data_IF_648385974015
#
_entry.id   IF_648385974015
#
_cell.length_a   1.000
_cell.length_b   1.000
_cell.length_c   1.000
_cell.angle_alpha   90.00
_cell.angle_beta   90.00
_cell.angle_gamma   90.00
#
_symmetry.space_group_name_H-M   'P 1'
#
loop_
_entity.id
_entity.type
_entity.pdbx_description
1 polymer ?
#
# COMPACT_ATOMS: atom_id res chain seq x y z
N UNK A 1 8.17 0.20 -28.13
CA UNK A 1 6.85 1.25 -27.84
C UNK A 1 6.79 2.25 -26.71
N UNK A 2 6.16 3.40 -26.86
CA UNK A 2 6.50 4.62 -25.52
C UNK A 2 5.74 4.03 -24.73
N UNK A 3 4.64 3.35 -24.84
CA UNK A 3 3.64 2.74 -23.51
C UNK A 3 4.93 1.67 -22.92
N UNK A 4 5.42 0.74 -23.64
CA UNK A 4 6.04 0.38 -23.02
C UNK A 4 7.49 0.51 -22.50
N UNK A 5 8.10 1.55 -22.52
CA UNK A 5 9.03 2.45 -21.90
C UNK A 5 8.49 3.08 -20.74
N UNK A 6 7.29 3.84 -20.56
CA UNK A 6 6.88 4.44 -19.42
C UNK A 6 6.52 3.33 -18.39
N UNK A 7 6.49 2.29 -18.77
CA UNK A 7 5.65 1.02 -17.68
C UNK A 7 7.27 0.28 -17.12
N UNK A 8 8.00 0.97 -17.72
CA UNK A 8 9.75 0.50 -17.46
C UNK A 8 9.94 2.07 -16.56
N UNK A 9 9.95 2.75 -16.94
CA UNK A 9 10.34 4.21 -16.37
C UNK A 9 9.78 3.93 -14.58
N UNK A 10 8.27 3.46 -14.99
CA UNK A 10 7.42 3.82 -13.21
C UNK A 10 7.36 2.49 -12.44
N UNK A 11 7.95 1.22 -12.98
CA UNK A 11 8.56 -0.28 -12.26
C UNK A 11 9.53 0.27 -11.30
N UNK A 12 10.55 1.36 -11.04
CA UNK A 12 11.37 1.36 -10.05
C UNK A 12 10.33 1.84 -8.64
N UNK A 13 9.96 2.99 -8.92
CA UNK A 13 8.94 3.66 -8.03
C UNK A 13 8.00 2.83 -7.27
N UNK A 14 7.35 2.00 -8.26
CA UNK A 14 5.92 0.85 -8.15
C UNK A 14 6.64 -0.05 -7.02
N UNK A 15 7.90 -0.36 -7.55
CA UNK A 15 8.66 -1.30 -7.07
C UNK A 15 9.27 -1.13 -5.50
N UNK A 16 9.67 0.18 -5.36
CA UNK A 16 10.16 0.24 -3.78
C UNK A 16 8.90 1.04 -3.26
N UNK A 17 7.50 1.51 -3.28
CA UNK A 17 6.26 1.22 -2.89
C UNK A 17 5.68 0.08 -2.58
N UNK A 18 5.90 -0.67 -3.36
CA UNK A 18 5.81 -2.68 -3.03
C UNK A 18 6.52 -2.89 -2.04
N UNK A 19 8.03 -2.88 -2.03
CA UNK A 19 8.90 -2.92 -0.90
C UNK A 19 8.18 -2.50 0.59
N UNK A 20 8.11 -1.37 0.63
CA UNK A 20 7.78 -0.80 1.46
C UNK A 20 6.43 -1.26 2.36
N UNK A 21 5.92 -1.29 1.37
CA UNK A 21 4.15 -2.24 2.22
C UNK A 21 4.83 -3.55 2.87
N UNK A 22 5.71 -4.16 2.01
CA UNK A 22 6.25 -5.46 2.65
C UNK A 22 7.07 -5.17 4.64
N UNK A 23 7.10 -4.10 4.42
CA UNK A 23 7.54 -3.85 5.71
C UNK A 23 6.59 -3.44 7.00
N UNK A 24 4.99 -3.27 6.29
CA UNK A 24 4.36 -2.77 7.65
C UNK A 24 4.01 -4.68 7.90
N UNK A 25 4.04 -4.49 9.19
CA UNK A 25 3.69 -6.06 10.27
C UNK A 25 2.33 -6.34 9.85
N UNK A 26 2.21 -7.29 9.75
CA UNK A 26 0.83 -8.20 10.17
C UNK A 26 0.16 -7.42 11.36
N UNK A 27 -1.37 -7.33 11.52
CA UNK A 27 -1.72 -6.33 12.38
C UNK A 27 -1.32 -4.70 12.54
N UNK A 28 -0.86 -4.58 11.70
CA UNK A 28 -0.16 -2.82 11.71
C UNK A 28 -1.06 -2.31 10.48
N UNK A 29 -0.76 -0.87 10.43
CA UNK A 29 -1.00 0.08 9.49
C UNK A 29 -0.26 0.57 9.23
N UNK A 30 0.11 1.23 7.85
CA UNK A 30 0.80 2.66 7.85
C UNK A 30 -0.04 3.98 6.96
N UNK A 31 0.08 5.33 6.91
CA UNK A 31 -0.31 6.07 6.21
C UNK A 31 0.55 5.92 4.82
N UNK A 32 -0.75 6.70 3.80
CA UNK A 32 0.21 6.60 2.69
C UNK A 32 1.68 7.55 2.58
N UNK A 33 1.26 8.94 3.64
CA UNK A 33 2.19 9.67 3.57
C UNK A 33 3.86 8.76 4.49
N UNK A 34 3.46 7.79 5.20
CA UNK A 34 4.47 6.90 5.77
C UNK A 34 5.16 6.43 4.76
N UNK A 35 4.42 5.76 3.79
CA UNK A 35 4.84 5.19 2.63
C UNK A 35 5.62 5.66 1.90
N UNK A 36 5.24 6.81 1.89
CA UNK A 36 5.93 8.03 0.61
C UNK A 36 7.17 8.40 1.24
N UNK A 37 7.76 9.02 2.52
CA UNK A 37 8.80 8.95 3.52
C UNK A 37 9.47 8.21 3.38
N UNK A 38 8.98 6.12 3.39
CA UNK A 38 9.74 5.66 3.55
C UNK A 38 10.65 5.07 2.17
N UNK A 39 9.38 5.75 0.82
CA UNK A 39 10.60 5.90 -0.32
C UNK A 39 11.01 7.20 -0.65
N UNK A 40 11.32 7.92 0.38
CA UNK A 40 12.48 9.11 -0.01
C UNK A 40 11.75 10.30 -0.54
N UNK A 41 9.97 10.44 -0.96
CA UNK A 41 9.53 11.35 -1.39
C UNK A 41 8.41 11.68 -0.47
N UNK A 42 8.15 12.15 0.12
CA UNK A 42 7.12 12.32 1.25
C UNK A 42 6.39 13.41 0.57
N UNK A 43 6.39 14.09 -0.86
CA UNK A 43 5.07 14.51 -1.86
C UNK A 43 4.64 13.56 -2.19
N UNK A 44 4.77 12.15 -2.78
CA UNK A 44 4.55 11.22 -3.70
C UNK A 44 3.55 10.35 -2.76
N UNK A 45 2.12 11.51 -2.38
CA UNK A 45 1.07 10.08 -1.69
C UNK A 45 0.13 10.10 -2.29
N UNK A 46 -0.09 10.75 -3.85
CA UNK A 46 -1.10 10.48 -4.77
C UNK A 46 -0.32 8.87 -5.58
N UNK A 47 1.09 9.25 -5.87
CA UNK A 47 1.79 7.91 -6.58
C UNK A 47 1.80 7.07 -5.83
N UNK A 48 1.73 6.88 -4.41
CA UNK A 48 1.80 5.91 -3.47
C UNK A 48 0.43 5.45 -3.80
N UNK A 49 -0.84 5.73 -3.18
CA UNK A 49 -2.05 5.91 -4.01
C UNK A 49 -1.72 4.95 -5.03
N UNK A 50 -1.61 5.74 -6.09
CA UNK A 50 -1.84 4.65 -6.88
C UNK A 50 -0.79 3.28 -7.12
N UNK A 51 0.13 3.21 -7.29
CA UNK A 51 1.05 2.11 -6.88
C UNK A 51 0.59 1.43 -6.32
N UNK A 52 0.10 1.15 -5.11
CA UNK A 52 -0.87 0.71 -3.85
C UNK A 52 -2.17 0.39 -4.47
N UNK A 53 -2.93 1.09 -5.53
CA UNK A 53 -3.95 0.60 -5.87
C UNK A 53 -3.87 -0.88 -7.25
N UNK A 54 -2.67 -0.28 -7.83
CA UNK A 54 -2.02 -1.57 -8.86
C UNK A 54 -0.85 -2.55 -8.46
N UNK A 55 -0.95 -3.06 -7.00
CA UNK A 55 -0.55 -4.14 -6.50
C UNK A 55 -0.86 -5.50 -7.05
N UNK A 56 -0.21 -6.00 -7.96
CA UNK A 56 -0.56 -7.77 -8.23
C UNK A 56 -0.63 -8.39 -7.86
N UNK A 57 -0.04 -8.24 -6.20
CA UNK A 57 -0.37 -9.75 -5.58
C UNK A 57 -0.33 -9.00 -4.18
N UNK A 58 -1.97 -9.52 -4.29
CA UNK A 58 -2.83 -8.63 -2.56
C UNK A 58 -2.73 -9.70 -1.65
N UNK A 59 -2.48 -8.80 -0.82
CA UNK A 59 -2.62 -9.70 0.53
C UNK A 59 -0.74 -10.37 0.86
N UNK A 60 -0.11 -11.03 -0.32
CA UNK A 60 1.65 -11.00 0.05
C UNK A 60 2.02 -9.67 0.07
N UNK A 61 1.70 -9.05 -0.86
CA UNK A 61 2.23 -7.39 -0.60
C UNK A 61 1.04 -6.54 -0.34
N UNK A 62 1.26 -6.34 1.31
CA UNK A 62 -0.38 -6.42 1.89
C UNK A 62 -0.64 -4.82 2.05
N UNK A 63 -1.42 -4.47 0.52
CA UNK A 63 -1.70 -2.81 0.31
C UNK A 63 -3.01 -2.83 1.48
N UNK A 64 -3.80 -3.73 1.55
CA UNK A 64 -4.75 -3.59 2.64
C UNK A 64 -4.48 -2.48 3.64
N UNK A 65 -3.54 -2.86 3.90
CA UNK A 65 -2.61 -2.22 5.65
C UNK A 65 -2.18 -0.74 5.37
N UNK A 66 -2.45 -0.16 3.98
CA UNK A 66 -2.75 1.50 4.03
C UNK A 66 -4.09 1.55 3.86
N UNK A 67 -3.83 3.15 5.14
CA UNK A 67 -4.91 4.45 5.23
C UNK A 67 -4.74 5.58 5.15
N UNK A 68 -5.35 6.41 5.25
CA UNK A 68 -5.66 7.37 5.71
C UNK A 68 -4.92 7.99 6.79
N UNK A 69 -3.83 9.15 6.07
CA UNK A 69 -3.53 9.68 7.81
C UNK A 69 -4.26 10.31 8.87
N UNK A 70 -5.49 10.14 8.55
CA UNK A 70 -6.74 10.16 9.73
C UNK A 70 -7.29 9.01 10.30
N UNK A 71 -6.87 7.90 9.65
CA UNK A 71 -7.29 6.53 9.94
C UNK A 71 -8.24 6.40 8.87
N UNK A 72 -8.64 6.92 8.26
CA UNK A 72 -9.71 6.55 6.98
C UNK A 72 -9.41 5.44 6.18
N UNK A 73 -10.22 4.63 5.57
CA UNK A 73 -10.04 3.45 4.95
C UNK A 73 -9.99 4.78 3.52
N UNK A 74 -9.24 4.46 2.84
CA UNK A 74 -9.48 4.83 1.79
C UNK A 74 -8.90 4.49 0.36
N UNK A 75 -9.56 3.44 -0.83
CA UNK A 75 -8.79 3.37 -1.94
C UNK A 75 -8.69 1.80 -1.83
N UNK A 76 -8.84 1.18 -2.69
CA UNK A 76 -8.20 -0.35 -2.37
C UNK A 76 -8.96 -1.30 -3.64
N UNK A 77 -7.97 -1.83 -4.48
CA UNK A 77 -7.89 -2.68 -5.38
C UNK A 77 -8.98 -3.31 -5.55
N UNK A 78 -8.88 -4.53 -4.30
CA UNK A 78 -10.06 -5.03 -4.22
C UNK A 78 -11.54 -4.92 -3.58
N UNK A 79 -11.81 -3.24 -3.57
CA UNK A 79 -12.90 -2.36 -2.53
C UNK A 79 -12.82 -2.28 -1.17
N UNK A 80 -13.19 -1.49 -0.75
CA UNK A 80 -13.26 -0.63 0.70
C UNK A 80 -13.85 -2.19 1.49
N UNK A 81 -14.76 -2.61 1.33
CA UNK A 81 -15.14 -3.72 1.86
C UNK A 81 -14.59 -5.03 2.46
N UNK A 82 -13.71 -5.40 1.30
CA UNK A 82 -12.35 -6.36 1.54
C UNK A 82 -11.35 -6.03 2.27
N UNK A 83 -10.97 -4.69 1.84
CA UNK A 83 -9.90 -4.12 2.41
C UNK A 83 -10.35 -3.79 4.43
N UNK A 84 -11.47 -3.89 4.74
CA UNK A 84 -12.12 -3.35 5.78
C UNK A 84 -11.74 -4.88 6.92
N UNK A 85 -12.53 -6.26 6.07
CA UNK A 85 -12.32 -7.17 6.46
C UNK A 85 -10.96 -7.57 6.54
N UNK A 86 -10.13 -7.46 5.68
CA UNK A 86 -8.66 -8.27 5.72
C UNK A 86 -8.32 -7.36 7.45
N UNK A 87 -8.42 -5.97 7.45
CA UNK A 87 -7.48 -5.19 8.28
C UNK A 87 -8.41 -5.97 9.92
N UNK A 88 -9.68 -6.58 9.69
CA UNK A 88 -10.42 -6.96 11.00
C UNK A 88 -10.10 -8.17 11.77
N UNK A 89 -9.53 -8.89 10.15
CA UNK A 89 -9.26 -10.17 10.18
C UNK A 89 -7.37 -10.19 11.22
N UNK A 90 -6.71 -9.14 10.51
CA UNK A 90 -5.19 -8.87 11.05
C UNK A 90 -5.58 -8.86 13.00
N UNK A 91 -6.42 -7.97 13.21
CA UNK A 91 -6.46 -7.19 14.27
C UNK A 91 -7.35 -8.42 15.37
N UNK A 92 -7.91 -9.36 14.52
CA UNK A 92 -8.38 -10.53 16.07
C UNK A 92 -7.25 -11.23 15.83
N UNK A 93 -6.61 -11.57 14.95
CA UNK A 93 -5.52 -12.70 15.11
C UNK A 93 -3.91 -12.54 14.93
N UNK A 94 -3.76 -10.75 15.19
CA UNK A 94 -2.48 -10.82 14.87
C UNK A 94 -2.00 -10.49 16.61
N UNK A 95 -0.67 -10.66 16.62
CA UNK A 95 -0.04 -11.13 17.71
C UNK A 95 -0.90 -9.63 18.97
N UNK A 96 -0.88 -10.23 19.84
CA UNK A 96 -1.09 -9.06 20.80
C UNK A 96 -0.40 -8.63 21.64
N UNK A 97 -0.02 -7.17 21.05
CA UNK A 97 0.96 -6.22 21.72
C UNK A 97 0.24 -5.05 22.17
#
# INVERSE_FOLDING_TARGET
>A
SSAASDVYKRQPFMKQVWQALCTVPYAHTASYKDIAEAVGNPKACRAVGMANNRNPIAIIVPCHRIIGSTGALVGYGGGLGMKERLLELERRYGPAD
#
